data_IF_555102094527
#
_entry.id   IF_555102094527
#
_cell.length_a   1.000
_cell.length_b   1.000
_cell.length_c   1.000
_cell.angle_alpha   90.00
_cell.angle_beta   90.00
_cell.angle_gamma   90.00
#
_symmetry.space_group_name_H-M   'P 1'
#
loop_
_entity.id
_entity.type
_entity.pdbx_description
1 polymer ?
#
# COMPACT_ATOMS: atom_id res chain seq x y z
N UNK A 1 26.61 27.01 7.36
CA UNK A 1 25.06 26.31 7.76
C UNK A 1 25.63 24.72 7.90
N UNK A 2 25.68 24.56 9.71
CA UNK A 2 26.00 23.17 9.65
C UNK A 2 24.94 21.87 9.20
N UNK A 3 25.98 21.08 8.87
CA UNK A 3 24.88 19.47 8.19
C UNK A 3 23.76 19.23 9.68
N UNK A 4 23.04 19.61 9.94
CA UNK A 4 22.09 18.76 10.58
C UNK A 4 21.82 17.22 10.36
N UNK A 5 22.69 16.46 10.71
CA UNK A 5 22.07 15.07 10.46
C UNK A 5 20.69 14.90 10.15
N UNK A 6 20.60 14.50 9.51
CA UNK A 6 19.05 14.22 8.86
C UNK A 6 18.39 12.83 9.22
N UNK A 7 17.69 12.87 10.49
CA UNK A 7 16.83 12.08 11.31
C UNK A 7 15.81 11.46 10.08
N UNK A 8 16.06 9.89 10.53
CA UNK A 8 14.98 9.43 8.92
C UNK A 8 13.66 9.64 9.70
N UNK A 9 12.22 9.83 9.43
CA UNK A 9 11.05 9.75 9.64
C UNK A 9 10.72 8.48 10.01
N UNK A 10 10.01 7.98 10.41
CA UNK A 10 9.13 6.54 10.46
C UNK A 10 8.76 6.08 9.84
N UNK A 11 8.15 7.13 8.71
CA UNK A 11 7.45 5.95 7.50
C UNK A 11 8.97 5.86 6.54
N UNK A 12 10.08 6.58 6.80
CA UNK A 12 11.20 6.24 5.69
C UNK A 12 11.91 5.52 6.55
N UNK A 13 12.13 5.04 7.97
CA UNK A 13 12.81 3.82 8.11
C UNK A 13 12.29 2.79 7.97
N UNK A 14 10.26 3.06 8.00
CA UNK A 14 9.81 1.81 7.24
C UNK A 14 10.27 0.96 6.12
N UNK A 15 10.18 2.33 5.01
CA UNK A 15 10.69 1.80 3.36
C UNK A 15 12.19 1.45 3.30
N UNK A 16 13.23 1.99 4.15
CA UNK A 16 14.39 1.24 3.84
C UNK A 16 14.37 -0.05 4.44
N UNK A 17 13.84 -0.58 5.17
CA UNK A 17 13.69 -1.89 5.90
C UNK A 17 13.28 -2.69 4.85
N UNK A 18 11.90 -2.49 4.04
CA UNK A 18 11.17 -2.69 3.08
C UNK A 18 12.22 -2.96 1.76
N UNK A 19 13.02 -2.14 1.51
CA UNK A 19 13.67 -1.99 0.32
C UNK A 19 14.98 -2.88 0.86
N UNK A 20 15.40 -2.76 1.74
CA UNK A 20 16.60 -3.85 2.55
C UNK A 20 16.71 -5.45 2.35
N UNK A 21 14.78 -6.26 2.87
CA UNK A 21 15.07 -7.10 2.96
C UNK A 21 14.47 -7.45 1.43
N UNK A 22 14.15 -6.83 0.31
CA UNK A 22 13.24 -7.24 -1.10
C UNK A 22 14.70 -7.07 -2.02
N UNK A 23 15.75 -6.35 -1.58
CA UNK A 23 17.26 -6.61 -2.11
C UNK A 23 18.01 -7.92 -1.47
N UNK A 24 17.29 -8.35 -0.19
CA UNK A 24 18.15 -9.30 0.15
C UNK A 24 17.28 -10.70 0.14
N UNK A 25 16.19 -10.87 -0.60
CA UNK A 25 15.53 -11.96 -1.44
C UNK A 25 15.86 -11.96 -2.47
N UNK A 26 15.92 -10.70 -3.40
CA UNK A 26 16.17 -10.67 -5.04
C UNK A 26 17.49 -11.32 -5.43
N UNK A 27 17.67 -11.66 -7.16
CA UNK A 27 19.41 -11.48 -7.51
C UNK A 27 19.41 -10.51 -7.75
N UNK A 28 20.53 -9.21 -7.38
CA UNK A 28 20.60 -8.33 -7.59
C UNK A 28 21.60 -8.04 -8.77
N UNK A 29 22.32 -8.91 -9.45
CA UNK A 29 21.97 -8.99 -10.79
C UNK A 29 21.47 -8.61 -11.76
N UNK A 30 19.90 -9.34 -11.95
CA UNK A 30 19.38 -9.30 -12.91
C UNK A 30 18.48 -7.93 -11.89
N UNK A 31 18.60 -7.26 -10.75
CA UNK A 31 17.64 -6.04 -10.56
C UNK A 31 18.69 -5.22 -11.04
N UNK A 32 20.11 -4.90 -11.40
CA UNK A 32 21.39 -4.13 -12.03
C UNK A 32 20.89 -3.77 -13.50
N UNK A 33 20.56 -5.38 -14.08
CA UNK A 33 20.22 -5.49 -15.74
C UNK A 33 18.83 -4.79 -15.91
N UNK A 34 17.85 -4.84 -14.89
CA UNK A 34 16.72 -4.34 -15.07
C UNK A 34 16.69 -2.78 -14.95
N UNK A 35 17.30 -2.37 -14.10
CA UNK A 35 18.09 -0.86 -14.12
C UNK A 35 18.54 -0.24 -14.70
N UNK A 36 19.50 -0.81 -15.59
CA UNK A 36 20.41 -0.30 -16.38
C UNK A 36 21.96 -0.39 -15.67
N UNK A 37 22.19 -0.34 -14.59
CA UNK A 37 22.97 -0.01 -13.90
C UNK A 37 24.20 -1.33 -13.40
N UNK A 38 25.29 -0.97 -13.14
CA UNK A 38 26.16 -1.97 -13.29
C UNK A 38 25.95 -2.38 -11.33
N UNK A 39 25.76 -3.60 -11.24
CA UNK A 39 26.44 -4.11 -9.71
C UNK A 39 26.38 -3.46 -8.59
N UNK A 40 27.72 -2.98 -8.84
CA UNK A 40 28.64 -2.07 -7.58
C UNK A 40 27.99 -0.74 -7.68
N UNK A 41 27.08 -0.23 -8.67
CA UNK A 41 26.50 1.06 -8.61
C UNK A 41 25.55 0.38 -7.74
N UNK A 42 24.31 -0.51 -7.56
CA UNK A 42 23.56 -0.84 -6.40
C UNK A 42 24.09 -1.19 -5.06
N UNK A 43 25.50 -1.65 -5.22
CA UNK A 43 26.07 -1.56 -3.77
C UNK A 43 25.89 -0.29 -3.29
N UNK A 44 26.86 0.52 -4.10
CA UNK A 44 27.25 1.77 -3.26
C UNK A 44 25.77 2.64 -3.11
N UNK A 45 24.86 2.46 -3.86
CA UNK A 45 23.54 3.18 -3.38
C UNK A 45 22.84 2.44 -1.80
N UNK A 46 23.60 1.59 -1.73
CA UNK A 46 22.86 1.21 -0.07
C UNK A 46 23.98 1.02 0.68
N UNK A 47 24.94 1.34 0.63
CA UNK A 47 26.22 1.69 1.73
C UNK A 47 27.09 1.96 2.00
N UNK A 48 26.70 3.37 0.38
CA UNK A 48 27.64 4.55 0.60
C UNK A 48 27.03 5.78 1.11
N UNK A 49 27.74 6.57 2.39
CA UNK A 49 27.22 7.45 2.73
C UNK A 49 27.39 9.12 2.14
N UNK A 50 26.75 10.00 1.63
CA UNK A 50 26.45 10.74 1.38
C UNK A 50 26.84 12.44 1.87
N UNK A 51 26.36 13.32 1.49
CA UNK A 51 26.64 14.09 2.53
C UNK A 51 25.48 14.96 3.25
N UNK A 52 24.92 14.58 3.59
CA UNK A 52 23.80 14.49 4.33
C UNK A 52 23.57 13.21 5.71
N UNK A 53 24.77 12.40 5.50
CA UNK A 53 25.16 11.43 5.88
C UNK A 53 23.86 10.64 6.27
N UNK A 54 22.97 10.29 4.82
CA UNK A 54 22.59 9.24 3.90
C UNK A 54 23.05 8.44 3.30
N UNK A 55 22.38 7.31 3.12
CA UNK A 55 22.46 6.50 1.80
C UNK A 55 21.97 6.81 0.83
N UNK A 56 22.06 6.44 -0.54
CA UNK A 56 21.15 7.11 -1.58
C UNK A 56 19.67 6.33 -1.41
N UNK A 57 19.66 5.35 -0.99
CA UNK A 57 18.30 4.32 -0.24
C UNK A 57 17.60 5.28 0.51
N UNK A 58 18.11 5.94 1.75
CA UNK A 58 17.12 6.40 3.19
C UNK A 58 17.32 7.53 2.27
N UNK A 59 17.84 8.76 1.34
CA UNK A 59 17.71 9.82 0.97
C UNK A 59 16.28 10.10 0.12
N UNK A 60 16.11 8.62 -0.16
CA UNK A 60 15.17 8.47 -1.27
C UNK A 60 13.94 7.96 -0.35
N UNK A 61 14.00 7.37 0.24
CA UNK A 61 12.98 7.24 1.24
C UNK A 61 12.35 8.34 2.35
N UNK A 62 13.69 8.83 2.60
CA UNK A 62 13.08 10.65 2.96
C UNK A 62 12.30 11.75 2.02
N UNK A 63 12.68 11.43 1.29
CA UNK A 63 12.31 12.31 0.03
C UNK A 63 10.67 11.96 -0.34
N UNK A 64 10.36 10.55 -0.45
CA UNK A 64 8.95 9.65 -0.18
C UNK A 64 7.96 10.79 0.99
N UNK A 65 8.82 10.34 2.02
CA UNK A 65 8.19 10.83 3.00
C UNK A 65 7.93 12.30 3.07
N UNK A 66 8.41 13.40 2.95
CA UNK A 66 9.01 14.78 2.73
C UNK A 66 7.48 14.64 1.48
N UNK A 67 7.31 14.16 0.97
CA UNK A 67 6.54 14.34 -0.65
C UNK A 67 4.42 13.80 -0.17
N UNK A 68 4.61 13.09 1.18
CA UNK A 68 3.64 12.41 1.52
C UNK A 68 3.63 11.24 0.62
N UNK A 69 4.56 10.38 0.17
CA UNK A 69 4.29 9.43 -0.34
C UNK A 69 4.65 8.24 0.24
N UNK A 70 4.18 6.92 0.18
CA UNK A 70 4.75 5.80 1.15
C UNK A 70 5.15 4.37 0.11
N UNK A 71 6.03 3.86 0.46
CA UNK A 71 6.42 2.69 -0.28
C UNK A 71 5.95 1.34 0.12
N UNK A 72 4.83 0.65 -0.55
CA UNK A 72 3.98 -0.10 -0.30
C UNK A 72 4.12 -1.51 -1.18
N UNK A 73 4.49 -2.71 -0.81
CA UNK A 73 4.50 -3.86 -1.70
C UNK A 73 3.05 -4.60 -2.87
N UNK A 74 3.98 -4.90 -3.99
CA UNK A 74 2.82 -5.02 -4.95
C UNK A 74 1.92 -6.00 -4.27
N UNK A 75 2.29 -6.53 -3.34
CA UNK A 75 1.02 -7.93 -2.83
C UNK A 75 0.38 -7.67 -1.73
N UNK A 76 0.65 -6.39 -1.51
CA UNK A 76 -0.40 -5.78 -0.11
C UNK A 76 -1.92 -5.25 -0.75
N UNK A 77 -2.58 -6.18 -1.12
CA UNK A 77 -3.60 -5.64 -1.16
C UNK A 77 -4.89 -5.09 -0.08
N UNK A 78 -5.38 -3.94 -0.23
CA UNK A 78 -6.02 -3.18 1.12
C UNK A 78 -7.20 -3.81 1.55
N UNK A 79 -7.59 -4.94 0.66
CA UNK A 79 -8.69 -5.61 1.45
C UNK A 79 -8.65 -7.10 1.36
N UNK A 80 -8.92 -7.84 2.39
CA UNK A 80 -8.81 -9.25 2.37
C UNK A 80 -9.64 -10.36 1.23
N UNK A 81 -8.91 -10.45 0.44
CA UNK A 81 -9.54 -11.51 -0.83
C UNK A 81 -10.99 -12.19 -0.17
N UNK A 82 -10.91 -12.89 0.61
CA UNK A 82 -12.00 -13.78 1.21
C UNK A 82 -13.04 -12.52 1.46
N UNK A 83 -13.06 -11.48 2.16
CA UNK A 83 -13.99 -10.35 2.42
C UNK A 83 -14.34 -9.82 1.74
N UNK A 84 -13.92 -9.27 0.23
CA UNK A 84 -14.21 -9.52 -0.93
C UNK A 84 -15.32 -10.44 -2.10
N UNK A 85 -14.53 -11.82 -1.70
CA UNK A 85 -15.37 -13.10 -2.02
C UNK A 85 -16.29 -12.82 -1.68
N UNK A 86 -16.99 -13.06 -0.08
CA UNK A 86 -18.37 -12.66 0.72
C UNK A 86 -19.02 -11.77 0.47
N UNK A 87 -18.74 -10.53 -0.06
CA UNK A 87 -19.25 -9.58 -0.43
C UNK A 87 -20.21 -10.01 -1.64
N UNK A 88 -19.34 -10.48 -2.30
CA UNK A 88 -19.61 -10.48 -3.88
C UNK A 88 -20.89 -11.49 -3.92
N UNK A 89 -20.48 -13.11 -3.43
CA UNK A 89 -21.47 -13.71 -2.75
C UNK A 89 -22.72 -13.16 -2.75
N UNK A 90 -22.49 -13.09 -1.90
CA UNK A 90 -24.10 -12.07 -0.93
C UNK A 90 -24.51 -11.00 -2.21
N UNK A 91 -23.60 -10.17 -2.51
CA UNK A 91 -24.72 -9.06 -3.71
C UNK A 91 -25.35 -9.92 -4.67
N UNK A 92 -24.25 -11.23 -5.19
CA UNK A 92 -24.75 -12.38 -6.22
C UNK A 92 -26.12 -13.11 -6.05
N UNK A 93 -26.02 -13.30 -4.46
CA UNK A 93 -27.86 -13.81 -3.76
C UNK A 93 -28.44 -13.09 -3.95
N UNK A 94 -28.25 -12.14 -3.43
CA UNK A 94 -29.39 -11.15 -3.21
C UNK A 94 -29.58 -10.48 -4.36
N UNK A 95 -28.91 -10.43 -5.63
CA UNK A 95 -29.62 -9.89 -6.68
C UNK A 95 -30.34 -11.21 -7.91
N UNK A 96 -30.27 -12.07 -7.41
CA UNK A 96 -30.76 -13.02 -8.03
C UNK A 96 -32.07 -13.27 -7.38
N UNK A 97 -32.79 -12.75 -6.38
CA UNK A 97 -33.78 -12.71 -5.71
C UNK A 97 -34.65 -11.78 -6.45
N UNK A 98 -33.95 -10.54 -7.59
CA UNK A 98 -34.87 -9.13 -7.56
C UNK A 98 -35.40 -9.83 -9.58
N UNK A 99 -36.34 -9.84 -9.70
CA UNK A 99 -36.92 -9.97 -10.72
C UNK A 99 -37.34 -8.72 -11.32
N UNK A 100 -37.71 -7.53 -10.53
CA UNK A 100 -37.75 -6.02 -10.57
C UNK A 100 -37.18 -4.89 -9.75
N UNK A 101 -37.40 -3.96 -10.75
CA UNK A 101 -36.48 -2.42 -9.63
C UNK A 101 -37.72 -2.29 -8.58
N UNK A 102 -38.78 -2.64 -8.46
CA UNK A 102 -39.71 -2.34 -7.63
C UNK A 102 -39.58 -3.57 -6.48
N UNK A 103 -38.51 -4.05 -6.44
CA UNK A 103 -38.17 -5.60 -5.51
C UNK A 103 -36.90 -4.73 -4.62
N UNK A 104 -36.26 -3.56 -5.15
CA UNK A 104 -35.12 -2.68 -4.41
C UNK A 104 -36.03 -2.10 -3.65
N UNK A 105 -37.01 -1.70 -3.58
CA UNK A 105 -38.11 -0.52 -2.77
C UNK A 105 -38.76 -1.23 -2.01
N UNK A 106 -38.83 -1.12 -0.71
CA UNK A 106 -39.73 -1.95 0.10
C UNK A 106 -40.49 -0.90 0.77
N UNK A 107 -41.26 -0.62 -0.39
CA UNK A 107 -42.69 0.40 0.11
C UNK A 107 -43.58 0.40 1.46
N UNK A 108 -43.02 -1.09 2.02
CA UNK A 108 -43.92 -1.19 3.13
C UNK A 108 -43.77 -1.28 4.69
N UNK A 109 -42.61 -0.43 4.78
CA UNK A 109 -42.08 -0.58 6.24
C UNK A 109 -42.72 1.28 6.66
N UNK A 110 -42.89 2.00 5.65
CA UNK A 110 -43.74 2.57 6.11
C UNK A 110 -45.19 2.85 6.75
N UNK A 111 -45.79 2.27 6.45
CA UNK A 111 -47.42 1.93 6.56
C UNK A 111 -47.57 1.16 8.03
N UNK A 112 -46.88 0.50 9.14
CA UNK A 112 -46.89 -0.02 10.37
C UNK A 112 -46.35 0.02 11.37
N UNK A 113 -45.67 1.17 11.17
CA UNK A 113 -45.00 1.86 12.57
C UNK A 113 -45.75 2.49 13.61
N UNK A 114 -47.42 2.52 13.44
CA UNK A 114 -48.37 2.67 14.00
C UNK A 114 -49.09 1.19 14.74
N UNK A 115 -48.60 0.36 13.84
CA UNK A 115 -48.88 -1.24 14.82
C UNK A 115 -48.17 -1.79 15.54
N UNK A 116 -46.44 -1.12 15.24
CA UNK A 116 -45.73 -1.66 16.01
C UNK A 116 -45.16 -0.90 17.46
N UNK A 117 -45.98 -0.07 17.50
CA UNK A 117 -45.83 0.68 19.11
C UNK A 117 -44.29 1.86 19.39
N UNK A 118 -44.15 1.93 18.13
CA UNK A 118 -42.94 3.17 17.90
C UNK A 118 -43.47 4.33 18.29
#
# INVERSE_FOLDING_TARGET
MSKVSIELSASARNGVSRILQALATSKQGDLADQLGVDPSTLSRMKNELKNNSLTEIEMFCELLSCLGLKIVPKEYQSIDKSRVEALLVMSKSWMSRIESVDDLFHDEISGQKEKLGY
#
